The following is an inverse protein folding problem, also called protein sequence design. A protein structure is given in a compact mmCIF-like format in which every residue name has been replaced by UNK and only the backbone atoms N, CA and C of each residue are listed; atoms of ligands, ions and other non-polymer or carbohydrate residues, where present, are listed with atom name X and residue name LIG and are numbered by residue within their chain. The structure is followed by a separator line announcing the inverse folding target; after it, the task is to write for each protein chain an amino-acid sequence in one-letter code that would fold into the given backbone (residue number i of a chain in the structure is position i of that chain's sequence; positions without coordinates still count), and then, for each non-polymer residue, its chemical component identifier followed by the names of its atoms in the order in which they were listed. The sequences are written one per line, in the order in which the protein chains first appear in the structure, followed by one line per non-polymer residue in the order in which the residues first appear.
data_IF_401995578022
#
_entry.id   IF_401995578022
#
_cell.length_a   1.000
_cell.length_b   1.000
_cell.length_c   1.000
_cell.angle_alpha   90.00
_cell.angle_beta   90.00
_cell.angle_gamma   90.00
#
_symmetry.space_group_name_H-M   'P 1'
#
loop_
_entity.id
_entity.type
_entity.pdbx_description
1 polymer ?
#
# COMPACT_ATOMS: atom_id res chain seq x y z
N UNK A 1 18.27 -6.93 -43.26
CA UNK A 1 17.25 -8.20 -42.57
C UNK A 1 18.16 -8.90 -40.82
N UNK A 2 19.36 -9.64 -41.38
CA UNK A 2 19.56 -9.83 -40.32
C UNK A 2 19.58 -8.96 -38.65
N UNK A 3 20.44 -7.63 -38.98
CA UNK A 3 20.16 -6.49 -38.11
C UNK A 3 18.63 -6.17 -37.42
N UNK A 4 17.48 -6.23 -38.05
CA UNK A 4 16.37 -6.11 -37.74
C UNK A 4 15.74 -7.52 -37.08
N UNK A 5 15.85 -8.57 -37.10
CA UNK A 5 15.66 -9.53 -36.37
C UNK A 5 16.39 -9.63 -34.90
N UNK A 6 17.39 -9.17 -34.97
CA UNK A 6 18.47 -9.48 -34.10
C UNK A 6 17.87 -8.23 -32.50
N UNK A 7 17.21 -7.32 -33.16
CA UNK A 7 16.55 -5.98 -32.63
C UNK A 7 15.07 -6.46 -31.75
N UNK A 8 14.63 -7.08 -33.05
CA UNK A 8 13.10 -7.60 -32.59
C UNK A 8 13.25 -8.69 -31.48
N UNK A 9 14.52 -9.86 -31.74
CA UNK A 9 14.48 -10.82 -30.74
C UNK A 9 14.97 -9.85 -29.21
N UNK A 10 15.79 -8.79 -29.24
CA UNK A 10 16.19 -8.20 -27.87
C UNK A 10 14.99 -7.47 -27.51
N UNK A 11 14.00 -6.60 -28.23
CA UNK A 11 13.07 -6.06 -27.41
C UNK A 11 11.88 -7.49 -26.81
N UNK A 12 11.98 -8.29 -27.56
CA UNK A 12 11.05 -9.20 -27.21
C UNK A 12 11.76 -10.12 -25.94
N UNK A 13 13.22 -10.48 -25.61
CA UNK A 13 13.74 -10.75 -24.59
C UNK A 13 13.40 -9.88 -23.40
N UNK A 14 13.64 -8.61 -23.62
CA UNK A 14 13.62 -7.67 -23.01
C UNK A 14 12.04 -7.80 -21.99
N UNK A 15 11.22 -7.83 -23.14
CA UNK A 15 9.80 -7.46 -22.60
C UNK A 15 9.30 -8.78 -21.61
N UNK A 16 10.17 -10.43 -22.66
CA UNK A 16 9.75 -11.45 -21.55
C UNK A 16 10.61 -11.00 -20.05
N UNK A 17 11.56 -11.05 -19.93
CA UNK A 17 12.33 -10.57 -18.67
C UNK A 17 11.72 -9.64 -17.90
N UNK A 18 11.16 -8.71 -18.43
CA UNK A 18 10.42 -7.66 -17.77
C UNK A 18 9.30 -7.93 -17.13
N UNK A 19 8.29 -8.81 -18.24
CA UNK A 19 6.99 -9.39 -17.39
C UNK A 19 7.19 -10.53 -16.39
N UNK A 20 8.51 -11.60 -16.42
CA UNK A 20 8.82 -12.67 -15.48
C UNK A 20 9.50 -12.07 -13.86
N UNK A 21 10.10 -10.95 -14.29
CA UNK A 21 10.36 -10.39 -13.17
C UNK A 21 9.32 -9.27 -12.00
N UNK A 22 8.42 -8.98 -12.82
CA UNK A 22 7.13 -8.28 -12.80
C UNK A 22 6.55 -9.55 -11.89
N UNK A 23 5.84 -10.63 -12.59
CA UNK A 23 5.21 -11.65 -12.16
C UNK A 23 6.32 -12.07 -10.91
N UNK A 24 7.25 -12.51 -10.75
CA UNK A 24 8.04 -13.02 -9.49
C UNK A 24 7.98 -11.89 -8.25
N UNK A 25 7.86 -10.80 -8.60
CA UNK A 25 7.38 -9.65 -7.26
C UNK A 25 6.40 -9.40 -7.17
N UNK A 26 5.11 -9.80 -7.93
CA UNK A 26 3.84 -9.97 -7.41
C UNK A 26 3.50 -11.10 -6.80
N UNK A 27 4.54 -12.49 -7.12
CA UNK A 27 3.87 -13.67 -6.15
C UNK A 27 4.82 -13.47 -5.13
N UNK A 28 6.17 -12.88 -4.83
CA UNK A 28 6.54 -12.53 -3.44
C UNK A 28 5.83 -12.08 -3.14
N UNK A 29 5.55 -10.91 -3.20
CA UNK A 29 4.40 -9.75 -2.35
C UNK A 29 2.94 -10.66 -1.67
N UNK A 30 2.31 -11.30 -2.68
CA UNK A 30 1.54 -12.38 -2.25
C UNK A 30 1.27 -13.84 -1.90
N UNK A 31 2.72 -14.17 -1.49
CA UNK A 31 3.39 -15.71 -0.77
C UNK A 31 2.74 -15.14 0.59
N UNK A 32 2.57 -13.96 1.28
CA UNK A 32 3.22 -13.55 2.56
C UNK A 32 1.94 -12.90 3.30
N UNK A 33 0.70 -13.57 2.69
CA UNK A 33 -0.66 -14.10 3.38
C UNK A 33 -1.49 -12.92 4.03
N UNK A 34 -0.65 -11.82 4.04
CA UNK A 34 -1.00 -10.41 4.51
C UNK A 34 -1.26 -9.31 3.79
N UNK A 35 -1.79 -9.49 2.36
CA UNK A 35 -1.71 -8.11 1.63
C UNK A 35 -2.57 -7.27 1.20
N UNK A 36 -2.69 -6.05 1.29
CA UNK A 36 -3.97 -5.33 0.84
C UNK A 36 -3.58 -4.19 0.30
N UNK A 37 -4.84 -4.45 -0.99
CA UNK A 37 -4.47 -3.03 -1.88
C UNK A 37 -4.74 -1.51 -1.26
N UNK A 38 -4.01 -0.78 -1.43
CA UNK A 38 -4.09 0.44 -0.35
C UNK A 38 -3.08 1.77 -1.38
N UNK A 39 -4.32 2.31 -1.38
CA UNK A 39 -3.44 4.20 -1.92
C UNK A 39 -3.15 4.94 -0.75
N UNK A 40 -1.64 5.56 -0.49
CA UNK A 40 -1.49 6.40 0.26
C UNK A 40 -1.37 7.61 0.16
N UNK A 41 -1.93 8.88 0.83
CA UNK A 41 -1.49 10.07 0.33
C UNK A 41 -0.99 10.31 1.66
N UNK A 42 0.36 11.01 1.37
CA UNK A 42 1.07 11.70 2.61
C UNK A 42 1.25 12.94 2.74
N UNK A 43 1.74 13.33 3.74
CA UNK A 43 1.94 15.20 4.38
C UNK A 43 0.53 15.71 4.08
N UNK A 44 -0.74 15.40 4.20
CA UNK A 44 -2.02 16.10 3.93
C UNK A 44 -1.78 16.91 4.71
N UNK A 45 -2.72 18.02 4.29
CA UNK A 45 -2.74 19.69 5.15
C UNK A 45 -3.86 19.29 5.92
N UNK A 46 -4.04 19.74 7.13
CA UNK A 46 -5.08 19.71 8.05
C UNK A 46 -6.59 19.93 7.56
N UNK A 47 -6.76 20.70 6.37
CA UNK A 47 -8.20 20.89 5.61
C UNK A 47 -7.83 19.98 4.97
N UNK A 48 -9.07 18.80 4.74
CA UNK A 48 -9.28 18.07 3.73
C UNK A 48 -9.95 18.62 2.25
N UNK A 49 -8.15 18.71 1.59
CA UNK A 49 -8.47 18.89 0.13
C UNK A 49 -9.27 17.54 -0.61
N UNK A 50 -9.55 17.94 -1.49
CA UNK A 50 -10.90 16.69 -2.06
C UNK A 50 -10.23 16.76 -3.69
N UNK A 51 -9.06 17.67 -4.20
CA UNK A 51 -8.40 17.60 -5.41
C UNK A 51 -7.73 16.36 -6.02
N UNK A 52 -8.35 15.05 -5.11
CA UNK A 52 -7.60 13.85 -5.48
C UNK A 52 -5.64 13.65 -6.25
N UNK A 53 -5.43 14.62 -6.00
CA UNK A 53 -3.76 15.45 -5.86
C UNK A 53 -2.96 14.29 -4.94
N UNK A 54 -1.65 13.84 -5.37
CA UNK A 54 -1.17 12.99 -4.12
C UNK A 54 -0.99 11.83 -3.59
N UNK A 55 -2.79 11.18 -4.30
CA UNK A 55 -2.95 9.65 -4.12
C UNK A 55 -1.65 8.70 -4.89
N UNK A 56 -1.00 7.97 -3.99
CA UNK A 56 -0.01 6.58 -4.43
C UNK A 56 -1.22 5.82 -4.45
N UNK A 57 -1.25 4.75 -5.47
CA UNK A 57 -2.09 3.62 -5.73
C UNK A 57 -0.87 2.23 -5.39
N UNK A 58 -1.14 1.72 -4.34
CA UNK A 58 -0.58 0.87 -3.76
C UNK A 58 -0.81 -0.36 -3.09
N UNK A 59 0.24 -1.54 -2.85
CA UNK A 59 -0.28 -2.55 -1.73
C UNK A 59 0.48 -2.89 -0.49
N UNK A 60 -0.29 -2.72 0.51
CA UNK A 60 -0.11 -3.09 1.75
C UNK A 60 0.03 -4.16 2.59
N UNK A 61 1.34 -4.51 2.00
CA UNK A 61 1.73 -5.80 3.83
C UNK A 61 1.53 -5.89 5.31
N UNK A 62 0.93 -7.00 5.42
CA UNK A 62 1.30 -6.66 7.07
C UNK A 62 3.18 -7.79 7.15
N UNK A 63 3.50 -7.16 8.51
CA UNK A 63 4.83 -7.45 8.61
C UNK A 63 5.11 -7.18 10.06
N UNK A 64 4.23 -8.49 10.77
CA UNK A 64 4.31 -8.33 12.57
C UNK A 64 3.49 -6.97 12.77
N UNK A 65 4.49 -6.07 13.62
CA UNK A 65 3.93 -4.78 14.03
C UNK A 65 4.31 -3.91 13.55
N UNK A 66 4.35 -3.86 12.14
CA UNK A 66 4.61 -2.88 11.17
C UNK A 66 3.69 -3.11 10.03
N UNK A 67 3.14 -2.10 8.79
CA UNK A 67 2.72 -2.19 7.69
C UNK A 67 3.22 -2.07 6.52
N UNK A 68 4.19 -2.55 5.67
CA UNK A 68 5.10 -1.93 4.46
C UNK A 68 4.29 -1.31 3.22
N UNK A 69 4.59 -0.30 2.91
CA UNK A 69 3.79 0.05 1.76
C UNK A 69 4.80 0.24 0.57
N UNK A 70 4.14 -0.75 -0.71
CA UNK A 70 4.47 -0.46 -1.54
C UNK A 70 3.65 0.37 -2.96
N UNK A 71 4.69 0.62 -4.04
CA UNK A 71 3.36 1.04 -5.00
C UNK A 71 3.47 0.52 -5.95
N UNK A 72 2.50 -0.08 -6.70
CA UNK A 72 1.79 -0.98 -7.43
C UNK A 72 2.97 -1.02 -8.62
N UNK A 73 2.86 0.53 -9.34
CA UNK A 73 3.48 0.62 -10.87
C UNK A 73 5.33 0.97 -10.58
N UNK A 74 5.66 0.58 -9.55
CA UNK A 74 7.08 0.65 -9.35
C UNK A 74 7.98 -0.95 -9.55
N UNK A 75 9.03 -0.73 -10.08
CA UNK A 75 10.08 -1.53 -10.12
C UNK A 75 10.90 -1.96 -9.12
N UNK A 76 10.76 -1.22 -8.15
CA UNK A 76 11.29 -1.24 -6.73
C UNK A 76 10.96 -2.61 -5.94
N UNK A 77 11.58 -3.22 -5.65
CA UNK A 77 11.39 -4.55 -4.72
C UNK A 77 10.88 -4.02 -3.29
N UNK A 78 11.72 -2.82 -2.56
CA UNK A 78 11.48 -2.32 -1.39
C UNK A 78 10.26 -1.23 -1.08
N UNK A 79 9.99 -1.52 -0.42
CA UNK A 79 8.75 -0.60 0.44
C UNK A 79 8.66 0.81 0.44
N UNK A 80 8.15 1.63 0.15
CA UNK A 80 8.86 2.89 -0.21
C UNK A 80 8.12 3.83 0.75
N UNK A 81 7.22 2.88 2.00
CA UNK A 81 6.91 3.69 2.93
C UNK A 81 6.56 2.25 4.17
N UNK A 82 6.78 2.60 5.24
CA UNK A 82 6.88 1.66 6.47
C UNK A 82 6.17 2.50 7.99
N UNK A 83 4.93 1.61 8.14
CA UNK A 83 4.24 2.01 8.76
C UNK A 83 4.08 1.35 9.97
N UNK A 84 4.92 2.34 11.26
CA UNK A 84 4.92 1.13 12.46
C UNK A 84 3.61 1.39 13.63
N UNK A 85 3.04 0.26 13.68
CA UNK A 85 1.69 -0.05 14.65
C UNK A 85 2.09 1.02 16.26
N UNK A 86 2.81 1.10 16.46
CA UNK A 86 2.81 2.09 17.57
C UNK A 86 3.16 3.55 17.39
N UNK A 87 3.42 3.76 16.11
CA UNK A 87 3.39 5.23 15.82
C UNK A 87 2.47 5.46 15.01
N UNK A 88 1.33 4.86 14.45
CA UNK A 88 0.17 4.99 13.80
C UNK A 88 -1.25 5.07 14.25
N UNK A 89 -1.43 6.49 14.75
CA UNK A 89 -2.78 6.74 15.20
C UNK A 89 -3.96 6.83 14.06
N UNK A 90 -5.08 7.02 14.07
CA UNK A 90 -6.23 6.71 13.73
C UNK A 90 -7.31 7.85 13.80
N UNK A 91 -7.21 9.35 13.06
CA UNK A 91 -7.64 10.66 13.12
C UNK A 91 -9.27 10.16 13.30
N UNK A 92 -9.42 9.78 11.99
CA UNK A 92 -10.95 9.69 11.36
C UNK A 92 -11.15 8.55 10.26
N UNK A 93 -12.23 8.45 9.70
CA UNK A 93 -12.81 7.81 8.59
C UNK A 93 -13.81 8.48 7.95
N UNK A 94 -13.36 8.73 6.74
CA UNK A 94 -14.21 9.31 5.69
C UNK A 94 -14.76 8.57 4.13
N UNK A 95 -15.58 8.21 3.44
CA UNK A 95 -16.12 7.97 2.21
C UNK A 95 -15.30 8.86 1.04
N UNK A 96 -14.65 8.89 0.13
CA UNK A 96 -13.85 9.56 -1.09
C UNK A 96 -15.12 10.13 -1.77
N UNK A 97 -15.14 11.05 -1.80
CA UNK A 97 -15.77 12.67 -2.26
C UNK A 97 -15.47 13.10 -3.68
N UNK A 98 -16.33 13.03 -4.72
CA UNK A 98 -15.99 13.50 -6.43
C UNK A 98 -14.84 13.29 -6.88
N UNK A 99 -14.06 13.85 -7.61
CA UNK A 99 -12.49 13.37 -7.90
C UNK A 99 -11.29 12.19 -7.21
N UNK A 100 -11.96 11.89 -5.96
CA UNK A 100 -11.15 11.12 -5.53
C UNK A 100 -11.45 9.83 -5.78
N UNK A 101 -12.84 9.46 -6.32
CA UNK A 101 -13.68 8.56 -6.54
C UNK A 101 -12.93 8.01 -7.63
N UNK A 102 -12.53 8.50 -9.01
CA UNK A 102 -11.93 8.35 -10.02
C UNK A 102 -10.50 7.58 -9.55
N UNK A 103 -9.81 8.68 -8.31
CA UNK A 103 -8.31 8.08 -8.56
C UNK A 103 -8.41 6.73 -7.45
N UNK A 104 -9.46 6.37 -6.94
CA UNK A 104 -8.87 5.42 -6.10
C UNK A 104 -9.56 4.12 -6.00
N UNK A 105 -9.63 2.77 -5.39
CA UNK A 105 -10.37 2.11 -5.39
C UNK A 105 -11.86 1.97 -5.12
N UNK A 106 -12.29 1.26 -6.32
CA UNK A 106 -14.31 1.52 -6.03
C UNK A 106 -14.23 1.02 -4.60
N UNK A 107 -15.26 2.23 -4.00
CA UNK A 107 -15.40 1.44 -2.53
C UNK A 107 -14.89 1.87 -1.63
N UNK A 108 -13.81 2.26 -1.93
CA UNK A 108 -12.53 2.45 -1.25
C UNK A 108 -12.78 3.41 0.18
N UNK A 109 -12.67 3.37 1.54
CA UNK A 109 -13.11 4.04 2.66
C UNK A 109 -11.25 4.89 2.80
N UNK A 110 -11.56 6.54 2.64
CA UNK A 110 -10.37 6.94 3.17
C UNK A 110 -10.24 6.94 5.17
N UNK A 111 -9.13 6.53 5.09
CA UNK A 111 -8.81 6.54 6.83
C UNK A 111 -7.44 7.54 6.94
N UNK A 112 -8.07 8.80 7.49
CA UNK A 112 -7.32 10.18 8.26
C UNK A 112 -6.70 9.12 9.81
N UNK A 113 -5.07 9.70 9.02
CA UNK A 113 -4.34 8.91 10.74
C UNK A 113 -3.01 9.97 10.77
N UNK A 114 -2.27 9.76 11.69
CA UNK A 114 -1.13 10.42 11.96
C UNK A 114 0.12 9.04 12.64
N UNK A 115 1.43 9.51 11.72
CA UNK A 115 2.20 8.71 11.85
C UNK A 115 3.46 9.43 12.18
N UNK A 116 4.20 9.35 13.17
CA UNK A 116 5.22 9.93 13.65
C UNK A 116 4.75 11.49 13.63
N UNK A 117 3.70 12.07 14.27
CA UNK A 117 3.26 13.46 13.66
C UNK A 117 3.04 14.12 12.40
N UNK A 118 3.14 13.03 11.61
CA UNK A 118 2.98 13.01 9.51
C UNK A 118 1.94 12.94 9.35
N UNK A 119 0.52 13.89 9.63
CA UNK A 119 -0.78 13.17 8.71
C UNK A 119 -0.36 12.42 7.24
N UNK A 120 -1.61 11.75 7.58
CA UNK A 120 -1.32 10.39 6.05
C UNK A 120 -2.98 10.40 5.83
N UNK A 121 -3.17 9.83 4.85
CA UNK A 121 -4.56 9.40 4.85
C UNK A 121 -3.99 7.95 3.67
N UNK A 122 -4.94 6.73 3.94
CA UNK A 122 -4.92 5.48 3.95
C UNK A 122 -6.08 5.25 2.90
N UNK A 123 -6.28 5.26 1.85
CA UNK A 123 -7.54 4.38 1.32
C UNK A 123 -7.77 2.98 0.60
N UNK A 124 -8.56 2.42 1.80
CA UNK A 124 -8.46 0.51 1.37
C UNK A 124 -9.81 0.54 1.38
N UNK A 125 -9.80 -1.20 0.69
CA UNK A 125 -11.45 -1.67 0.72
C UNK A 125 -12.28 -1.40 2.34
N UNK A 126 -13.30 -1.87 2.04
CA UNK A 126 -13.63 -2.18 3.68
C UNK A 126 -13.86 -3.22 4.07
N UNK A 127 -13.24 -4.61 3.90
CA UNK A 127 -12.78 -5.61 3.83
C UNK A 127 -11.14 -5.61 4.41
N UNK A 128 -10.73 -4.60 3.61
CA UNK A 128 -8.94 -4.23 4.26
C UNK A 128 -9.25 -3.14 5.57
N UNK A 129 -10.14 -2.36 5.58
CA UNK A 129 -10.20 -1.31 6.54
C UNK A 129 -10.67 -2.53 8.14
N UNK A 130 -11.69 -3.27 8.07
CA UNK A 130 -11.73 -4.25 9.09
C UNK A 130 -10.48 -5.03 9.54
N UNK A 131 -9.74 -6.02 8.69
CA UNK A 131 -8.09 -6.26 8.90
C UNK A 131 -7.31 -5.47 9.67
N UNK A 132 -7.09 -3.89 9.21
CA UNK A 132 -6.13 -2.94 9.54
C UNK A 132 -6.86 -2.59 10.99
N UNK A 133 -7.58 -1.77 11.31
CA UNK A 133 -8.20 -1.74 12.60
C UNK A 133 -8.43 -3.48 13.75
N UNK A 134 -8.60 -3.94 13.17
CA UNK A 134 -8.30 -5.46 13.71
C UNK A 134 -6.77 -5.87 14.23
N UNK A 135 -5.23 -5.03 13.03
CA UNK A 135 -4.56 -5.32 13.53
C UNK A 135 -4.08 -4.09 14.22
N UNK A 136 -4.53 -2.60 14.35
CA UNK A 136 -3.72 -1.94 15.30
C UNK A 136 -4.69 -2.55 16.57
N UNK A 137 -5.97 -3.57 16.75
CA UNK A 137 -5.96 -3.39 18.02
C UNK A 137 -5.47 -4.77 18.85
N UNK A 138 -5.14 -5.77 17.88
CA UNK A 138 -4.84 -7.10 18.35
C UNK A 138 -3.21 -6.78 19.06
N UNK A 139 -3.26 -7.23 20.72
CA UNK A 139 -2.61 -6.96 21.29
C UNK A 139 -0.63 -7.66 21.01
N UNK A 140 0.42 -6.61 20.69
CA UNK A 140 1.81 -7.02 20.19
C UNK A 140 2.23 -8.25 20.63
N UNK A 141 2.48 -9.26 19.77
CA UNK A 141 2.97 -10.70 20.25
C UNK A 141 4.30 -10.23 21.28
N UNK A 142 4.28 -10.57 22.60
CA UNK A 142 4.89 -10.52 23.37
C UNK A 142 4.37 -10.22 24.87
N UNK A 143 3.83 -9.47 25.31
CA UNK A 143 2.75 -9.25 26.18
C UNK A 143 2.62 -10.37 27.01
N UNK A 144 3.46 -11.07 27.54
CA UNK A 144 3.32 -12.15 28.76
C UNK A 144 2.78 -11.43 29.99
N UNK A 145 1.49 -11.36 29.68
CA UNK A 145 0.54 -11.22 31.34
C UNK A 145 1.16 -12.26 32.22
N UNK A 146 2.73 -11.75 32.58
CA UNK A 146 2.64 -12.39 34.11
C UNK A 146 1.49 -12.64 34.72
N UNK A 147 0.01 -13.60 34.75
CA UNK A 147 -0.72 -14.04 35.84
C UNK A 147 0.64 -14.47 37.12
N UNK A 148 0.63 -13.92 38.33
CA UNK A 148 1.12 -14.36 39.60
C UNK A 148 0.10 -14.24 40.25
#
# INVERSE_FOLDING_TARGET
MVLALTVCGLVVALVVVGLFVFGLRRRLIQRSGGTFDCSLRWDVPEKSDTSGKGWGYGVARYNGDRIEWYRVFSYSPRPRRVLERSAIEVAGRRAPDGEEELALLSDAIILACVHRGTRLELAMSEDALTGFLAWLEAAPPGQRVNVA
#
